data_IF_819950959609
#
_entry.id   IF_819950959609
#
_cell.length_a   1.000
_cell.length_b   1.000
_cell.length_c   1.000
_cell.angle_alpha   90.00
_cell.angle_beta   90.00
_cell.angle_gamma   90.00
#
_symmetry.space_group_name_H-M   'P 1'
#
loop_
_entity.id
_entity.type
_entity.pdbx_description
1 polymer ?
#
# COMPACT_ATOMS: atom_id res chain seq x y z
N UNK A 1 -4.26 26.50 16.32
CA UNK A 1 -3.68 25.86 14.68
C UNK A 1 -3.64 24.08 14.50
N UNK A 2 -4.50 23.69 14.82
CA UNK A 2 -4.32 21.40 14.88
C UNK A 2 -3.70 21.57 13.31
N UNK A 3 -2.20 21.40 13.21
CA UNK A 3 -1.80 21.14 12.50
C UNK A 3 -2.77 19.65 12.37
N UNK A 4 -3.00 19.49 11.63
CA UNK A 4 -3.62 18.38 10.61
C UNK A 4 -2.31 17.11 10.08
N UNK A 5 -1.77 16.84 11.01
CA UNK A 5 -0.28 15.72 10.43
C UNK A 5 -0.71 14.80 9.71
N UNK A 6 -1.11 15.38 8.42
CA UNK A 6 -1.84 14.53 7.03
C UNK A 6 -0.63 13.50 6.90
N UNK A 7 -1.28 12.18 7.79
CA UNK A 7 -0.03 11.08 7.30
C UNK A 7 -1.03 10.41 6.30
N UNK A 8 0.55 10.71 5.40
CA UNK A 8 0.87 10.32 3.92
C UNK A 8 1.22 9.10 4.35
N UNK A 9 0.61 8.28 3.17
CA UNK A 9 0.81 6.45 2.79
C UNK A 9 1.31 5.91 1.93
N UNK A 10 2.77 5.63 1.67
CA UNK A 10 2.93 5.03 0.46
C UNK A 10 1.86 3.74 -0.36
N UNK A 11 1.75 3.11 -0.71
CA UNK A 11 1.38 1.72 -1.55
C UNK A 11 1.64 1.28 -2.99
N UNK A 12 2.43 -0.18 -2.35
CA UNK A 12 3.05 -1.03 -3.54
C UNK A 12 2.16 -2.25 -3.77
N UNK A 13 2.30 -2.95 -5.01
CA UNK A 13 1.61 -3.77 -5.27
C UNK A 13 2.64 -4.96 -5.59
N UNK A 14 3.15 -5.82 -4.67
CA UNK A 14 4.06 -6.86 -5.26
C UNK A 14 3.50 -8.01 -5.97
N UNK A 15 3.96 -8.07 -7.07
CA UNK A 15 2.89 -9.46 -8.02
C UNK A 15 3.97 -10.70 -7.74
N UNK A 16 3.38 -11.71 -7.42
CA UNK A 16 4.06 -12.69 -7.41
C UNK A 16 5.30 -13.33 -8.35
N UNK A 17 5.25 -12.86 -9.93
CA UNK A 17 6.38 -12.78 -10.77
C UNK A 17 7.68 -11.57 -9.91
N UNK A 18 7.72 -11.18 -8.77
CA UNK A 18 8.41 -10.35 -7.78
C UNK A 18 8.38 -8.53 -8.83
N UNK A 19 7.49 -8.72 -9.50
CA UNK A 19 7.15 -6.86 -10.22
C UNK A 19 6.13 -6.32 -9.53
N UNK A 20 6.73 -5.29 -9.32
CA UNK A 20 5.99 -3.86 -8.23
C UNK A 20 5.69 -2.45 -8.69
N UNK A 21 4.28 -2.70 -8.70
CA UNK A 21 3.83 -1.10 -8.99
C UNK A 21 3.55 -0.34 -8.02
N UNK A 22 3.78 1.04 -7.96
CA UNK A 22 4.03 1.51 -6.92
C UNK A 22 2.98 2.88 -7.26
N UNK A 23 1.65 3.07 -6.21
CA UNK A 23 0.90 4.34 -6.08
C UNK A 23 1.59 5.76 -6.07
N UNK A 24 1.18 6.79 -6.59
CA UNK A 24 1.07 8.01 -5.39
C UNK A 24 0.83 8.24 -4.08
N UNK A 25 1.68 8.66 -3.45
CA UNK A 25 1.18 8.56 -1.85
C UNK A 25 -0.11 9.34 -1.49
N UNK A 26 -0.80 8.96 -0.74
CA UNK A 26 -2.36 8.98 -0.71
C UNK A 26 -2.43 9.66 1.05
N UNK A 27 -3.43 10.47 1.18
CA UNK A 27 -4.00 10.38 2.57
C UNK A 27 -4.78 9.36 3.24
N UNK A 28 -4.66 9.28 4.89
CA UNK A 28 -5.20 8.41 5.22
C UNK A 28 -6.16 8.01 5.23
N UNK A 29 -7.50 9.07 5.00
CA UNK A 29 -8.89 9.31 4.00
C UNK A 29 -8.91 8.21 3.07
N UNK A 30 -7.58 8.60 1.93
CA UNK A 30 -8.17 7.82 0.76
C UNK A 30 -7.56 6.35 0.32
N UNK A 31 -6.79 5.93 1.76
CA UNK A 31 -6.56 4.65 1.44
C UNK A 31 -7.52 3.55 1.15
N UNK A 32 -8.92 3.45 2.08
CA UNK A 32 -10.00 2.61 1.60
C UNK A 32 -10.55 2.87 -0.21
N UNK A 33 -10.75 3.91 -0.37
CA UNK A 33 -10.43 3.83 -1.80
C UNK A 33 -9.99 3.21 -2.82
N UNK A 34 -8.70 3.55 -2.16
CA UNK A 34 -7.05 2.86 -3.38
C UNK A 34 -7.25 1.21 -3.19
N UNK A 35 -7.45 0.60 -1.90
CA UNK A 35 -7.25 -0.51 -1.57
C UNK A 35 -7.82 -1.83 -2.22
N UNK A 36 -9.67 -0.96 -1.87
CA UNK A 36 -10.51 -1.92 -1.79
C UNK A 36 -10.65 -2.80 -3.39
N UNK A 37 -10.62 -1.28 -4.38
CA UNK A 37 -10.87 -2.21 -5.88
C UNK A 37 -9.97 -2.92 -6.01
N UNK A 38 -8.59 -2.80 -5.58
CA UNK A 38 -7.19 -3.51 -5.59
C UNK A 38 -7.40 -5.23 -5.18
N UNK A 39 -7.90 -5.15 -4.27
CA UNK A 39 -7.82 -6.54 -3.40
C UNK A 39 -9.54 -7.22 -3.95
N UNK A 40 -10.72 -6.39 -4.04
CA UNK A 40 -11.63 -6.98 -4.79
C UNK A 40 -11.61 -7.08 -6.60
N UNK A 41 -10.51 -6.93 -6.64
CA UNK A 41 -10.33 -7.33 -8.48
C UNK A 41 -9.87 -8.41 -8.68
N UNK A 42 -10.81 -9.54 -8.97
CA UNK A 42 -10.53 -10.82 -9.20
C UNK A 42 -9.35 -11.19 -10.68
N UNK A 43 -8.97 -10.03 -11.23
CA UNK A 43 -8.12 -10.03 -12.28
C UNK A 43 -6.82 -10.20 -11.96
N UNK A 44 -6.49 -10.02 -10.37
CA UNK A 44 -4.87 -10.02 -10.07
C UNK A 44 -5.23 -11.27 -9.55
N UNK A 45 -3.62 -11.66 -9.77
CA UNK A 45 -2.82 -12.87 -9.66
C UNK A 45 -3.15 -13.15 -8.18
N UNK A 46 -3.58 -14.61 -8.03
CA UNK A 46 -3.46 -15.12 -6.56
C UNK A 46 -1.64 -14.75 -5.84
N UNK A 47 -1.41 -14.51 -4.93
CA UNK A 47 -0.37 -14.37 -4.30
C UNK A 47 0.22 -12.44 -4.38
N UNK A 48 -0.31 -11.89 -4.80
CA UNK A 48 -0.33 -10.49 -4.83
C UNK A 48 -0.63 -9.74 -3.58
N UNK A 49 0.88 -9.20 -3.20
CA UNK A 49 0.67 -8.39 -1.87
C UNK A 49 0.55 -6.77 -1.88
N UNK A 50 -0.42 -6.47 -1.46
CA UNK A 50 -0.20 -4.80 -1.32
C UNK A 50 0.24 -4.11 0.06
N UNK A 51 1.10 -3.78 0.35
CA UNK A 51 1.95 -3.23 1.10
C UNK A 51 1.95 -1.36 1.02
N UNK A 52 1.70 -1.19 2.48
CA UNK A 52 1.10 -0.03 2.96
C UNK A 52 2.41 0.51 3.31
N UNK A 53 3.29 2.02 3.18
CA UNK A 53 4.31 2.10 4.04
C UNK A 53 3.32 3.76 4.90
N UNK A 54 4.04 4.01 5.90
CA UNK A 54 3.91 4.99 6.27
C UNK A 54 4.98 5.94 5.57
N UNK A 55 4.46 7.24 5.03
CA UNK A 55 5.29 7.96 4.00
C UNK A 55 6.46 8.52 4.33
N UNK A 56 6.46 8.93 6.36
CA UNK A 56 7.32 9.73 6.63
C UNK A 56 8.54 8.75 7.03
N UNK A 57 8.28 7.56 7.73
CA UNK A 57 9.38 6.62 7.79
C UNK A 57 9.85 5.87 6.48
N UNK A 58 9.32 5.61 5.55
CA UNK A 58 9.58 5.21 4.13
C UNK A 58 10.92 5.35 4.20
N UNK A 59 11.42 4.23 4.10
CA UNK A 59 12.81 4.33 3.77
C UNK A 59 13.28 2.84 2.25
N UNK A 60 14.20 2.93 0.87
CA UNK A 60 13.92 2.25 0.28
C UNK A 60 14.90 0.50 0.95
N UNK A 61 14.35 -0.19 0.90
CA UNK A 61 14.78 -1.52 1.32
C UNK A 61 14.92 -1.52 3.03
N UNK A 62 13.96 -0.96 3.66
CA UNK A 62 13.72 -1.17 5.19
C UNK A 62 12.13 -1.38 5.33
N UNK A 63 11.92 -2.37 5.61
CA UNK A 63 10.62 -2.92 6.14
C UNK A 63 9.99 -2.57 7.73
N UNK A 64 10.80 -1.22 8.31
CA UNK A 64 10.19 -0.76 9.46
C UNK A 64 9.03 0.19 9.24
N UNK A 65 9.23 0.98 8.04
CA UNK A 65 7.85 1.57 8.08
C UNK A 65 6.89 1.00 6.73
N UNK A 66 6.64 -0.04 6.74
CA UNK A 66 5.29 -0.69 6.97
C UNK A 66 4.80 -0.87 8.00
N UNK A 67 3.12 -0.49 7.61
CA UNK A 67 2.25 -0.89 8.24
C UNK A 67 1.53 -1.80 8.74
N UNK A 68 1.22 -1.91 7.22
CA UNK A 68 0.22 -3.07 6.60
C UNK A 68 0.71 -4.13 5.63
N UNK A 69 0.23 -5.28 5.28
CA UNK A 69 0.57 -5.92 4.41
C UNK A 69 -0.74 -6.50 4.47
N UNK A 70 -1.11 -6.78 2.95
CA UNK A 70 -2.39 -7.68 2.66
C UNK A 70 -2.45 -9.00 1.38
N UNK A 71 -2.27 -9.86 1.72
CA UNK A 71 -2.37 -10.76 0.24
C UNK A 71 -3.54 -11.15 0.27
N UNK A 72 -3.72 -11.52 -1.65
CA UNK A 72 -5.22 -11.60 -1.82
C UNK A 72 -4.64 -13.23 -2.28
N UNK A 73 -5.67 -14.02 -1.48
CA UNK A 73 -5.70 -15.41 -1.32
C UNK A 73 -7.14 -15.52 -2.73
N UNK A 74 -6.27 -16.51 -3.81
CA UNK A 74 -7.92 -16.77 -4.39
C UNK A 74 -8.79 -17.95 -4.06
#
# INVERSE_FOLDING_TARGET
>A
MSEANSSLYRVEIVKPDSSTDCFPCVEAAELPELIMPLISNTAQPAGTVVLVYDYHLWKPGLEHSLVRAISILQ
#
